data_IF_710067451419
#
_entry.id   IF_710067451419
#
_cell.length_a   1.000
_cell.length_b   1.000
_cell.length_c   1.000
_cell.angle_alpha   90.00
_cell.angle_beta   90.00
_cell.angle_gamma   90.00
#
_symmetry.space_group_name_H-M   'P 1'
#
loop_
_entity.id
_entity.type
_entity.pdbx_description
1 polymer ?
#
# COMPACT_ATOMS: atom_id res chain seq x y z
N UNK A 1 -10.93 1.71 5.23
CA UNK A 1 -9.50 0.97 5.00
C UNK A 1 -10.60 -0.40 5.31
N UNK A 2 -9.73 -1.67 4.78
CA UNK A 2 -9.82 -3.09 5.06
C UNK A 2 -8.86 -3.57 4.71
N UNK A 3 -8.53 -4.20 5.76
CA UNK A 3 -7.33 -5.55 5.92
C UNK A 3 -7.82 -6.66 4.47
N UNK A 4 -6.87 -7.06 3.45
CA UNK A 4 -7.58 -7.67 3.04
C UNK A 4 -6.43 -9.07 3.33
N UNK A 5 -7.01 -9.99 4.15
CA UNK A 5 -6.42 -11.00 5.17
C UNK A 5 -6.42 -12.37 4.53
N UNK A 6 -7.39 -12.52 3.08
CA UNK A 6 -6.99 -14.04 2.42
C UNK A 6 -7.50 -13.89 1.68
N UNK A 7 -7.51 -14.99 0.41
CA UNK A 7 -7.96 -15.07 -1.25
C UNK A 7 -9.18 -14.44 -1.20
N UNK A 8 -10.63 -14.40 -0.40
CA UNK A 8 -11.20 -14.34 -0.64
C UNK A 8 -11.98 -12.63 -0.60
N UNK A 9 -10.95 -12.27 0.08
CA UNK A 9 -10.93 -10.47 0.70
C UNK A 9 -10.62 -9.98 -0.83
N UNK A 10 -9.61 -10.70 -1.84
CA UNK A 10 -8.87 -10.04 -2.78
C UNK A 10 -9.80 -10.43 -4.10
N UNK A 11 -10.85 -11.24 -4.04
CA UNK A 11 -11.55 -12.07 -5.21
C UNK A 11 -12.77 -11.10 -5.05
N UNK A 12 -13.11 -10.61 -4.25
CA UNK A 12 -14.24 -9.74 -4.01
C UNK A 12 -14.18 -8.32 -4.46
N UNK A 13 -12.89 -7.92 -4.91
CA UNK A 13 -12.47 -6.72 -5.35
C UNK A 13 -13.34 -6.63 -6.48
N UNK A 14 -14.02 -5.37 -6.64
CA UNK A 14 -14.53 -5.17 -8.25
C UNK A 14 -13.71 -4.59 -9.07
N UNK A 15 -12.76 -3.99 -8.70
CA UNK A 15 -11.94 -3.60 -10.34
C UNK A 15 -10.64 -4.47 -10.59
N UNK A 16 -10.95 -5.47 -11.57
CA UNK A 16 -10.11 -6.46 -12.07
C UNK A 16 -8.89 -6.51 -12.58
N UNK A 17 -8.43 -4.72 -12.71
CA UNK A 17 -7.05 -4.70 -12.89
C UNK A 17 -6.22 -4.64 -11.70
N UNK A 18 -6.75 -4.21 -10.19
CA UNK A 18 -6.75 -4.18 -9.07
C UNK A 18 -6.09 -5.48 -8.78
N UNK A 19 -7.46 -6.53 -8.79
CA UNK A 19 -7.27 -7.61 -8.54
C UNK A 19 -5.94 -8.75 -8.94
N UNK A 20 -5.75 -8.25 -10.29
CA UNK A 20 -5.10 -8.88 -10.90
C UNK A 20 -3.62 -8.79 -10.30
N UNK A 21 -3.28 -7.37 -9.97
CA UNK A 21 -1.83 -7.42 -8.98
C UNK A 21 -1.68 -7.71 -7.63
N UNK A 22 -3.04 -7.11 -7.03
CA UNK A 22 -3.06 -8.02 -5.59
C UNK A 22 -2.98 -9.59 -5.80
N UNK A 23 -3.75 -10.03 -6.58
CA UNK A 23 -3.26 -11.86 -6.63
C UNK A 23 -1.81 -12.42 -6.80
N UNK A 24 -1.26 -11.36 -8.29
CA UNK A 24 0.48 -11.53 -8.43
C UNK A 24 1.19 -11.39 -7.19
N UNK A 25 1.20 -10.41 -5.98
CA UNK A 25 1.61 -10.14 -5.27
C UNK A 25 1.00 -11.66 -4.03
N UNK A 26 0.21 -11.89 -3.90
CA UNK A 26 -0.11 -13.11 -3.01
C UNK A 26 0.96 -14.29 -3.59
N UNK A 27 1.15 -14.39 -4.98
CA UNK A 27 1.58 -15.59 -5.36
C UNK A 27 2.77 -15.51 -5.26
N UNK A 28 3.44 -14.02 -5.35
CA UNK A 28 4.73 -13.98 -5.35
C UNK A 28 5.67 -14.27 -3.89
N UNK A 29 4.30 -13.91 -2.80
CA UNK A 29 4.80 -14.32 -1.24
C UNK A 29 4.08 -15.61 -0.96
N UNK A 30 3.40 -16.28 -1.66
CA UNK A 30 3.11 -18.26 -1.83
C UNK A 30 4.39 -18.51 -1.57
N UNK A 31 5.71 -18.03 -2.59
CA UNK A 31 6.91 -19.02 -2.29
C UNK A 31 7.55 -19.07 -1.05
N UNK A 32 7.00 -18.28 0.03
CA UNK A 32 7.63 -18.36 1.24
C UNK A 32 6.78 -18.95 1.84
N UNK A 33 7.72 -20.20 3.11
CA UNK A 33 6.70 -21.20 3.97
C UNK A 33 5.77 -20.40 4.73
N UNK A 34 5.73 -19.16 4.87
CA UNK A 34 5.28 -18.77 6.08
C UNK A 34 3.80 -18.24 5.76
N UNK A 35 3.00 -17.64 6.76
CA UNK A 35 1.46 -17.39 6.80
C UNK A 35 1.91 -16.03 6.13
N UNK A 36 0.83 -15.25 5.60
CA UNK A 36 0.96 -14.21 4.62
C UNK A 36 0.49 -12.99 5.55
N UNK A 37 0.08 -13.26 7.09
CA UNK A 37 -0.18 -12.00 7.89
C UNK A 37 1.57 -12.34 8.90
N UNK A 38 2.40 -13.12 8.74
CA UNK A 38 3.29 -13.41 8.98
C UNK A 38 4.80 -12.70 8.25
N UNK A 39 3.92 -12.20 7.06
CA UNK A 39 5.47 -11.71 5.58
C UNK A 39 4.73 -10.04 5.41
N UNK A 40 3.50 -10.09 5.62
CA UNK A 40 3.27 -8.53 5.39
C UNK A 40 1.31 -8.21 5.70
N UNK A 41 1.26 -6.94 6.44
CA UNK A 41 -0.26 -6.41 6.05
C UNK A 41 -0.57 -5.97 4.75
N UNK A 42 -1.75 -6.62 4.25
CA UNK A 42 -2.49 -5.61 2.93
C UNK A 42 -3.42 -5.02 3.24
N UNK A 43 -3.41 -3.67 2.97
CA UNK A 43 -4.53 -2.93 3.32
C UNK A 43 -5.15 -2.12 2.11
N UNK A 44 -6.70 -2.36 2.10
CA UNK A 44 -7.67 -1.45 1.22
C UNK A 44 -8.08 -0.07 1.27
N UNK A 45 -7.61 0.85 0.56
CA UNK A 45 -8.14 2.14 0.68
C UNK A 45 -9.04 2.13 -0.02
N UNK A 46 -10.42 2.72 0.85
CA UNK A 46 -11.74 3.40 0.51
C UNK A 46 -11.76 4.64 0.08
N UNK A 47 -12.84 5.35 -0.41
CA UNK A 47 -13.51 6.48 -0.50
C UNK A 47 -13.60 7.22 0.98
N UNK A 48 -13.54 6.97 1.91
CA UNK A 48 -13.96 7.78 3.47
C UNK A 48 -12.48 7.48 3.92
N UNK A 49 -11.60 6.95 2.86
CA UNK A 49 -10.47 6.89 4.36
C UNK A 49 -9.59 8.13 3.76
N UNK A 50 -9.10 8.71 5.15
CA UNK A 50 -8.49 9.96 4.42
C UNK A 50 -6.62 9.63 4.91
N UNK A 51 -5.76 10.31 4.38
CA UNK A 51 -4.42 10.34 5.13
C UNK A 51 -4.13 9.91 7.03
N UNK A 52 -4.76 11.18 7.44
CA UNK A 52 -5.12 11.12 8.70
C UNK A 52 -5.72 9.64 9.60
N UNK A 53 -6.49 9.29 8.80
CA UNK A 53 -7.17 8.08 9.91
C UNK A 53 -6.32 6.82 8.88
N UNK A 54 -5.41 6.67 8.06
CA UNK A 54 -4.51 5.98 7.50
C UNK A 54 -3.16 5.59 8.36
N UNK A 55 -2.41 7.40 8.62
CA UNK A 55 -1.28 6.92 9.34
C UNK A 55 -1.84 6.84 11.11
N UNK A 56 -2.63 7.17 11.50
CA UNK A 56 -3.16 6.81 12.91
C UNK A 56 -3.93 5.37 13.30
N UNK A 57 -4.11 4.57 12.10
CA UNK A 57 -4.59 3.08 11.98
C UNK A 57 -3.28 2.29 11.83
N UNK A 58 -2.33 2.62 11.13
CA UNK A 58 -1.18 1.77 10.72
C UNK A 58 -0.09 2.75 11.37
N UNK A 59 0.46 3.49 11.82
CA UNK A 59 1.34 3.87 12.25
C UNK A 59 2.63 4.43 11.05
N UNK A 60 2.53 4.42 9.60
CA UNK A 60 3.15 5.02 9.11
C UNK A 60 2.96 6.54 8.10
N UNK A 61 4.15 6.81 8.19
CA UNK A 61 4.33 8.41 7.91
C UNK A 61 4.21 8.46 6.30
N UNK A 62 3.22 8.73 5.98
CA UNK A 62 3.14 8.41 4.75
C UNK A 62 2.85 9.87 3.84
N UNK A 63 1.93 11.20 4.40
CA UNK A 63 2.15 12.33 4.00
C UNK A 63 3.81 13.36 4.31
N UNK A 64 3.99 12.99 5.92
CA UNK A 64 4.97 13.71 6.48
C UNK A 64 6.48 13.21 5.70
N UNK A 65 6.57 12.03 5.74
CA UNK A 65 7.56 11.16 5.61
C UNK A 65 8.33 11.10 6.67
N UNK A 66 9.56 10.63 6.62
CA UNK A 66 10.97 10.59 7.21
C UNK A 66 11.44 11.70 7.85
N UNK A 67 11.73 12.51 9.18
CA UNK A 67 12.77 13.82 9.48
C UNK A 67 13.81 13.39 8.66
N UNK A 68 13.85 14.07 7.69
CA UNK A 68 15.74 14.68 7.18
C UNK A 68 16.27 15.93 8.42
N UNK A 69 18.01 15.82 8.42
CA UNK A 69 18.42 16.63 8.76
C UNK A 69 18.30 18.12 8.53
N UNK A 70 17.82 18.16 6.76
CA UNK A 70 18.02 19.31 5.72
C UNK A 70 16.47 19.52 5.90
N UNK A 71 15.61 19.16 6.35
CA UNK A 71 14.47 19.17 6.10
C UNK A 71 13.60 19.11 4.45
N UNK A 72 14.48 18.27 3.78
CA UNK A 72 13.85 17.84 2.50
C UNK A 72 12.78 16.82 2.86
N UNK A 73 11.85 16.59 1.78
CA UNK A 73 11.30 15.06 1.90
C UNK A 73 11.73 14.16 2.19
N UNK A 74 11.71 13.18 2.68
CA UNK A 74 12.12 11.53 2.94
C UNK A 74 10.95 10.79 2.60
N UNK A 75 10.49 9.93 1.79
CA UNK A 75 9.64 9.09 1.58
C UNK A 75 9.94 8.07 2.73
N UNK A 76 8.35 7.90 3.59
CA UNK A 76 8.13 6.99 4.82
C UNK A 76 8.18 5.71 4.06
N UNK A 77 7.77 5.34 2.76
CA UNK A 77 7.73 3.92 2.09
C UNK A 77 9.24 3.76 1.51
N UNK A 78 8.42 2.42 1.08
CA UNK A 78 10.00 1.87 0.06
C UNK A 78 9.87 1.77 -1.14
N UNK A 79 8.96 1.29 -1.46
CA UNK A 79 8.54 1.13 -2.71
C UNK A 79 7.04 1.72 -2.88
N UNK A 80 6.70 2.93 -3.78
CA UNK A 80 5.68 2.78 -4.32
C UNK A 80 5.46 3.03 -6.32
N UNK A 81 4.66 2.24 -6.77
CA UNK A 81 4.18 1.93 -8.38
C UNK A 81 3.04 2.31 -8.35
N UNK A 82 2.95 2.86 -9.45
CA UNK A 82 1.62 3.11 -10.28
C UNK A 82 1.22 2.06 -11.25
N UNK A 83 0.18 1.17 -10.64
CA UNK A 83 -0.75 0.17 -11.84
C UNK A 83 -1.88 0.93 -12.36
N UNK A 84 -2.34 0.31 -13.53
CA UNK A 84 -3.47 0.95 -14.45
C UNK A 84 -4.63 1.76 -13.38
N UNK A 85 -5.03 1.32 -12.56
CA UNK A 85 -6.00 1.26 -11.85
C UNK A 85 -5.99 1.72 -9.91
N UNK A 86 -4.49 1.82 -9.78
CA UNK A 86 -4.33 1.60 -8.53
C UNK A 86 -3.11 2.17 -8.08
N UNK A 87 -2.26 2.94 -6.90
CA UNK A 87 -1.07 2.64 -6.49
C UNK A 87 -1.12 1.31 -5.77
N UNK A 88 0.32 0.93 -5.69
CA UNK A 88 1.03 0.20 -4.62
C UNK A 88 2.07 0.58 -3.85
N UNK A 89 1.78 0.91 -2.35
CA UNK A 89 2.82 1.84 -1.43
C UNK A 89 3.09 0.68 -0.75
N UNK A 90 4.60 0.19 -0.52
CA UNK A 90 5.53 -0.61 0.31
C UNK A 90 6.31 0.23 1.44
N UNK A 91 5.89 -0.57 2.13
CA UNK A 91 7.07 -0.21 3.16
C UNK A 91 7.23 -1.89 4.01
N UNK A 92 9.05 -1.75 4.51
CA UNK A 92 9.51 -2.58 5.14
C UNK A 92 10.05 -2.51 6.49
N UNK A 93 9.27 -3.02 7.18
CA UNK A 93 9.39 -2.92 8.34
C UNK A 93 9.88 -3.46 9.71
N UNK A 94 10.83 -4.21 8.76
CA UNK A 94 12.03 -4.82 9.76
C UNK A 94 13.11 -5.70 9.32
N UNK A 95 13.75 -6.46 9.87
CA UNK A 95 15.35 -6.78 8.30
C UNK A 95 14.43 -8.23 7.83
N UNK A 96 13.40 -8.90 8.74
CA UNK A 96 13.14 -10.37 7.77
C UNK A 96 12.51 -9.89 6.70
N UNK A 97 12.33 -8.84 6.45
CA UNK A 97 11.39 -8.03 4.96
C UNK A 97 9.85 -8.34 5.01
N UNK A 98 9.27 -8.55 6.75
CA UNK A 98 8.10 -8.03 7.42
C UNK A 98 7.83 -7.01 6.83
N UNK A 99 6.53 -6.74 6.18
CA UNK A 99 5.87 -5.47 5.34
C UNK A 99 4.51 -4.99 5.65
N UNK A 100 4.36 -3.40 4.94
CA UNK A 100 2.78 -3.08 4.78
C UNK A 100 2.42 -2.93 3.42
N UNK A 101 1.13 -3.62 2.97
CA UNK A 101 1.28 -2.98 1.85
C UNK A 101 -0.26 -1.88 1.26
N UNK A 102 -0.24 -0.52 0.84
CA UNK A 102 -1.16 -0.30 0.65
C UNK A 102 -1.76 -0.19 -1.02
N UNK A 103 -2.69 -0.48 -0.89
CA UNK A 103 -3.70 -0.30 -2.42
C UNK A 103 -4.92 0.27 -2.05
N UNK A 104 -3.94 1.56 -3.24
CA UNK A 104 -4.69 2.91 -2.86
C UNK A 104 -4.93 3.06 -4.77
N UNK A 105 -6.91 2.89 -4.88
CA UNK A 105 -7.65 3.08 -5.70
C UNK A 105 -7.44 4.47 -6.47
N UNK A 106 -7.00 4.74 -7.56
CA UNK A 106 -6.95 5.89 -8.33
C UNK A 106 -8.03 6.66 -8.32
N UNK A 107 -9.28 6.02 -8.02
CA UNK A 107 -10.64 6.64 -8.19
C UNK A 107 -11.34 6.82 -7.20
N UNK A 108 -10.76 6.35 -6.38
CA UNK A 108 -11.49 6.88 -4.94
C UNK A 108 -10.84 7.68 -3.78
N UNK A 109 -9.64 6.87 -3.75
CA UNK A 109 -8.81 7.26 -2.65
C UNK A 109 -8.44 9.34 -2.30
N UNK A 110 -8.12 9.38 -1.24
CA UNK A 110 -8.25 11.04 -0.73
C UNK A 110 -7.27 11.50 -1.88
N UNK A 111 -7.64 12.57 -2.26
CA UNK A 111 -7.20 13.38 -3.26
C UNK A 111 -5.63 14.25 -2.61
N UNK A 112 -5.11 14.18 -1.39
CA UNK A 112 -3.87 14.69 -1.05
C UNK A 112 -3.16 13.35 -1.31
N UNK A 113 -3.42 12.32 -0.79
CA UNK A 113 -2.88 10.66 -1.02
C UNK A 113 -2.50 10.58 -2.92
N UNK A 114 -3.66 10.83 -3.50
CA UNK A 114 -3.52 10.82 -4.80
C UNK A 114 -2.35 11.73 -5.36
N UNK A 115 -2.43 12.86 -4.88
CA UNK A 115 -1.52 14.07 -5.34
C UNK A 115 0.13 13.42 -5.40
N UNK A 116 0.17 12.93 -3.75
CA UNK A 116 1.34 12.33 -3.43
C UNK A 116 2.00 11.31 -4.24
N UNK A 117 1.20 10.15 -4.59
CA UNK A 117 1.15 9.14 -5.26
C UNK A 117 1.45 9.42 -6.78
N UNK A 118 0.75 10.30 -7.32
CA UNK A 118 1.48 10.96 -8.81
C UNK A 118 2.68 11.36 -8.59
N UNK A 119 2.91 12.19 -8.03
CA UNK A 119 4.38 12.75 -7.54
C UNK A 119 5.55 12.18 -7.86
N UNK A 120 5.35 10.54 -6.75
CA UNK A 120 6.52 9.67 -6.74
C UNK A 120 6.42 8.51 -6.94
N UNK A 121 5.28 8.35 -7.68
CA UNK A 121 5.41 6.85 -7.70
C UNK A 121 5.84 6.41 -8.88
N UNK A 122 6.65 5.32 -9.26
CA UNK A 122 7.64 4.66 -10.58
C UNK A 122 6.47 4.06 -11.37
N UNK A 123 6.30 3.70 -13.07
CA UNK A 123 4.99 3.10 -13.66
C UNK A 123 5.44 1.95 -13.37
N UNK A 124 4.70 1.02 -13.01
CA UNK A 124 4.80 -0.59 -13.13
C UNK A 124 5.50 -1.25 -14.18
#
# INVERSE_FOLDING_TARGET
MRRLSDASAVDALDDCAMRAVVQQRLIELSEYEQPLDELAEFWLLDGSDTVATLEAQTGRPVMAGWPSPDGSFQPGWDVLVSHPSCFEMVFVLDDSGYGAVFWIPKSSADPDLLALCRKHAVEA
#
